data_IF_384543998038
#
_entry.id   IF_384543998038
#
_cell.length_a   1.000
_cell.length_b   1.000
_cell.length_c   1.000
_cell.angle_alpha   90.00
_cell.angle_beta   90.00
_cell.angle_gamma   90.00
#
_symmetry.space_group_name_H-M   'P 1'
#
loop_
_entity.id
_entity.type
_entity.pdbx_description
1 polymer ?
#
# COMPACT_ATOMS: atom_id res chain seq x y z
N UNK A 1 15.15 -28.65 21.91
CA UNK A 1 15.72 -29.12 23.71
C UNK A 1 17.11 -28.06 23.52
N UNK A 2 17.23 -26.80 23.99
CA UNK A 2 18.15 -26.00 23.06
C UNK A 2 18.78 -25.03 24.35
N UNK A 3 17.97 -24.87 25.67
CA UNK A 3 18.65 -23.50 26.31
C UNK A 3 19.53 -23.96 27.79
N UNK A 4 20.43 -25.14 27.68
CA UNK A 4 20.73 -25.35 28.68
C UNK A 4 22.41 -24.62 29.04
N UNK A 5 22.92 -23.32 28.09
CA UNK A 5 24.21 -23.14 28.52
C UNK A 5 24.21 -21.53 28.24
N UNK A 6 22.51 -21.10 28.45
CA UNK A 6 22.77 -19.20 28.63
C UNK A 6 22.67 -18.80 29.66
N UNK A 7 23.56 -17.95 29.95
CA UNK A 7 23.37 -17.12 31.06
C UNK A 7 22.01 -16.16 31.91
N UNK A 8 21.88 -16.41 32.76
CA UNK A 8 19.99 -15.89 33.54
C UNK A 8 20.26 -14.21 32.88
N UNK A 9 20.90 -13.72 32.90
CA UNK A 9 21.24 -12.33 32.17
C UNK A 9 21.13 -12.28 30.62
N UNK A 10 21.59 -13.01 29.43
CA UNK A 10 21.44 -13.30 28.33
C UNK A 10 19.41 -13.84 27.98
N UNK A 11 19.03 -14.69 29.39
CA UNK A 11 17.64 -15.09 29.00
C UNK A 11 16.92 -13.63 29.19
N UNK A 12 17.26 -12.85 30.08
CA UNK A 12 16.50 -11.73 30.11
C UNK A 12 16.57 -10.89 29.24
N UNK A 13 17.44 -10.26 28.93
CA UNK A 13 17.85 -9.54 27.54
C UNK A 13 17.31 -10.41 25.99
N UNK A 14 16.93 -11.32 25.88
CA UNK A 14 16.19 -12.26 24.60
C UNK A 14 14.71 -12.09 25.37
N UNK A 15 13.62 -12.34 26.38
CA UNK A 15 12.57 -11.71 26.81
C UNK A 15 12.27 -10.12 26.84
N UNK A 16 13.04 -9.49 26.84
CA UNK A 16 12.58 -7.81 26.79
C UNK A 16 13.08 -7.50 25.17
N UNK A 17 13.78 -8.51 24.85
CA UNK A 17 13.67 -9.07 22.98
C UNK A 17 12.11 -8.93 22.55
N UNK A 18 11.68 -9.83 23.12
CA UNK A 18 10.51 -10.46 22.60
C UNK A 18 9.16 -10.01 23.38
N UNK A 19 9.61 -9.04 24.33
CA UNK A 19 8.34 -7.86 24.90
C UNK A 19 8.36 -6.77 23.76
N UNK A 20 9.47 -5.88 23.37
CA UNK A 20 9.25 -5.24 22.81
C UNK A 20 9.10 -5.04 20.89
N UNK A 21 9.42 -6.60 20.79
CA UNK A 21 9.25 -7.02 19.59
C UNK A 21 8.34 -7.67 18.38
N UNK A 22 7.82 -8.69 19.97
CA UNK A 22 7.33 -9.94 18.91
C UNK A 22 6.13 -10.15 18.86
N UNK A 23 5.13 -8.21 18.91
CA UNK A 23 4.28 -8.42 18.15
C UNK A 23 4.32 -7.59 16.83
N UNK A 24 5.44 -7.29 16.30
CA UNK A 24 5.71 -6.64 14.87
C UNK A 24 7.01 -7.40 14.25
N UNK A 25 7.34 -8.33 14.71
CA UNK A 25 8.70 -9.00 14.15
C UNK A 25 8.34 -10.89 14.78
N UNK A 26 8.05 -11.44 13.34
CA UNK A 26 8.29 -13.17 13.79
C UNK A 26 8.93 -13.48 15.08
N UNK A 27 8.72 -14.78 15.82
CA UNK A 27 9.99 -14.72 17.21
C UNK A 27 11.23 -15.51 16.67
N UNK A 28 10.91 -16.29 15.09
CA UNK A 28 12.36 -17.09 14.43
C UNK A 28 13.00 -15.63 14.39
N UNK A 29 12.25 -14.75 13.43
CA UNK A 29 13.53 -13.40 13.07
C UNK A 29 14.10 -12.53 14.26
N UNK A 30 13.58 -12.76 15.41
CA UNK A 30 14.26 -11.99 16.58
C UNK A 30 15.16 -13.27 17.10
N UNK A 31 14.75 -14.40 17.29
CA UNK A 31 16.10 -15.72 17.49
C UNK A 31 17.46 -14.97 16.61
N UNK A 32 16.91 -15.31 15.34
CA UNK A 32 18.18 -15.77 14.23
C UNK A 32 18.85 -14.17 14.35
N UNK A 33 18.11 -12.81 14.68
CA UNK A 33 19.28 -11.92 14.91
C UNK A 33 19.74 -11.89 15.92
N UNK A 34 19.50 -12.33 16.93
CA UNK A 34 20.78 -12.14 18.59
C UNK A 34 21.28 -13.37 18.43
N UNK A 35 21.15 -14.31 17.33
CA UNK A 35 22.37 -15.46 16.94
C UNK A 35 23.49 -14.70 16.19
N UNK A 36 22.89 -13.82 15.22
CA UNK A 36 24.01 -13.08 14.36
C UNK A 36 25.24 -12.08 15.03
N UNK A 37 24.05 -11.11 15.98
CA UNK A 37 24.88 -10.27 16.40
C UNK A 37 25.59 -10.88 17.57
N UNK A 38 25.91 -12.13 17.46
CA UNK A 38 26.87 -12.53 18.68
C UNK A 38 25.82 -12.57 20.53
N UNK A 39 24.71 -12.40 20.31
CA UNK A 39 24.39 -12.49 21.63
C UNK A 39 24.51 -11.04 22.59
N UNK A 40 24.70 -9.81 22.05
CA UNK A 40 24.71 -8.76 21.70
C UNK A 40 23.76 -7.64 22.30
N UNK A 41 22.95 -7.51 22.93
CA UNK A 41 21.67 -6.88 23.29
C UNK A 41 21.60 -5.84 22.55
N UNK A 42 23.00 -4.96 22.75
CA UNK A 42 22.49 -3.20 21.86
C UNK A 42 22.60 -3.29 20.27
N UNK A 43 23.15 -4.22 19.88
CA UNK A 43 23.52 -4.60 18.50
C UNK A 43 22.39 -5.32 18.06
N UNK A 44 21.40 -6.15 18.76
CA UNK A 44 20.28 -6.88 18.52
C UNK A 44 19.14 -5.76 18.86
N UNK A 45 19.33 -4.98 19.30
CA UNK A 45 18.10 -4.02 19.67
C UNK A 45 18.35 -3.17 18.37
N UNK A 46 19.44 -2.58 18.29
CA UNK A 46 18.88 -1.62 16.87
C UNK A 46 18.78 -2.42 15.76
N UNK A 47 19.15 -3.67 15.79
CA UNK A 47 18.92 -4.49 14.30
C UNK A 47 17.37 -4.33 14.16
N UNK A 48 16.58 -4.84 15.30
CA UNK A 48 15.18 -5.32 15.27
C UNK A 48 14.84 -4.14 15.07
N UNK A 49 15.32 -2.59 15.71
CA UNK A 49 14.65 -1.19 15.44
C UNK A 49 14.87 -1.07 14.13
N UNK A 50 15.64 -1.11 13.89
CA UNK A 50 15.64 -0.67 11.70
C UNK A 50 14.86 -1.76 10.98
N UNK A 51 14.39 -2.95 11.12
CA UNK A 51 13.96 -4.05 10.81
C UNK A 51 12.44 -3.25 10.64
N UNK A 52 11.86 -3.19 12.07
CA UNK A 52 10.61 -2.89 12.24
C UNK A 52 10.63 -0.98 11.68
N UNK A 53 11.50 -0.53 11.42
CA UNK A 53 11.20 1.10 11.14
C UNK A 53 11.28 0.60 9.48
N UNK A 54 11.94 -0.74 9.03
CA UNK A 54 11.61 -0.40 7.60
C UNK A 54 10.11 -0.96 6.95
N UNK A 55 9.50 -1.79 8.28
CA UNK A 55 8.47 -2.66 8.06
C UNK A 55 7.12 -1.53 8.06
N UNK A 56 7.39 -0.78 8.88
CA UNK A 56 6.34 0.50 8.95
C UNK A 56 6.82 1.20 8.08
N UNK A 57 8.05 1.76 7.74
CA UNK A 57 8.18 2.58 6.58
C UNK A 57 7.52 2.19 4.93
N UNK A 58 7.48 0.48 4.51
CA UNK A 58 7.31 -0.17 3.41
C UNK A 58 5.62 0.11 3.75
N UNK A 59 5.03 -0.05 4.71
CA UNK A 59 3.40 -0.35 4.82
C UNK A 59 3.02 1.05 5.01
N UNK A 60 3.46 1.88 4.91
CA UNK A 60 2.83 3.27 4.53
C UNK A 60 2.76 3.74 3.61
N UNK A 61 3.89 2.98 2.94
CA UNK A 61 4.30 3.61 1.40
C UNK A 61 3.42 3.04 0.87
N UNK A 62 2.45 1.92 1.07
CA UNK A 62 1.54 0.94 0.22
C UNK A 62 0.49 1.75 0.66
N UNK A 63 0.04 2.05 2.30
CA UNK A 63 -0.99 2.72 2.46
C UNK A 63 -1.00 4.06 1.42
N UNK A 64 0.11 4.88 1.56
CA UNK A 64 -0.15 5.99 0.86
C UNK A 64 -0.87 6.02 -0.91
N UNK A 65 -0.16 4.74 -1.67
CA UNK A 65 0.24 4.30 -2.81
C UNK A 65 -1.35 4.19 -3.07
N UNK A 66 -2.25 3.48 -2.26
CA UNK A 66 -3.33 2.88 -2.21
C UNK A 66 -4.12 3.67 -2.18
N UNK A 67 -4.18 5.09 -1.18
CA UNK A 67 -5.02 6.22 -1.17
C UNK A 67 -4.90 7.03 -2.64
N UNK A 68 -3.77 7.00 -3.11
CA UNK A 68 -3.82 7.87 -4.59
C UNK A 68 -4.33 7.04 -5.16
N UNK A 69 -4.24 5.61 -5.80
CA UNK A 69 -4.98 4.85 -6.58
C UNK A 69 -6.64 4.83 -6.76
N UNK A 70 -6.76 4.64 -5.02
CA UNK A 70 -7.96 4.80 -4.88
C UNK A 70 -8.62 6.12 -5.19
N UNK A 71 -8.28 7.44 -4.60
CA UNK A 71 -8.96 9.07 -5.09
C UNK A 71 -8.87 8.90 -6.63
N UNK A 72 -8.43 8.78 -7.32
CA UNK A 72 -8.15 9.29 -9.01
C UNK A 72 -9.03 8.18 -9.31
N UNK A 73 -8.60 7.08 -8.96
CA UNK A 73 -9.98 5.88 -9.41
C UNK A 73 -11.43 6.19 -9.43
N UNK A 74 -11.62 6.70 -8.30
CA UNK A 74 -13.13 6.45 -7.63
C UNK A 74 -13.29 8.01 -8.98
N UNK A 75 -12.42 9.31 -8.72
CA UNK A 75 -12.85 10.35 -9.62
C UNK A 75 -13.16 10.09 -10.96
N UNK A 76 -12.08 9.10 -11.65
CA UNK A 76 -12.75 8.93 -13.02
C UNK A 76 -13.42 8.34 -13.25
N UNK A 77 -13.94 7.08 -12.55
CA UNK A 77 -15.13 6.41 -12.35
C UNK A 77 -16.25 7.04 -12.14
N UNK A 78 -16.60 7.96 -11.27
CA UNK A 78 -17.77 8.59 -10.37
C UNK A 78 -18.33 9.56 -12.46
N UNK A 79 -16.92 10.60 -12.85
CA UNK A 79 -17.22 11.81 -13.91
C UNK A 79 -17.75 10.51 -14.67
N UNK A 80 -17.27 9.03 -15.29
CA UNK A 80 -18.40 8.64 -16.44
C UNK A 80 -19.22 8.07 -16.09
N UNK A 81 -19.61 7.65 -14.88
CA UNK A 81 -21.06 7.48 -13.80
C UNK A 81 -21.86 8.32 -13.97
N UNK A 82 -21.43 9.56 -13.84
CA UNK A 82 -22.51 10.70 -13.44
C UNK A 82 -22.62 11.60 -14.86
N UNK A 83 -21.96 11.39 -15.90
CA UNK A 83 -22.16 11.87 -17.13
C UNK A 83 -21.63 11.15 -17.88
N UNK A 84 -22.55 9.90 -18.48
CA UNK A 84 -22.16 8.88 -19.21
C UNK A 84 -22.10 9.32 -20.81
N UNK A 85 -23.17 10.71 -21.30
CA UNK A 85 -23.31 10.83 -22.76
C UNK A 85 -21.92 11.94 -23.03
N UNK A 86 -20.62 12.49 -21.86
CA UNK A 86 -20.47 13.11 -22.04
C UNK A 86 -18.68 12.94 -22.44
N UNK A 87 -18.63 13.37 -23.80
CA UNK A 87 -17.20 12.38 -24.31
C UNK A 87 -15.98 12.99 -23.65
N UNK A 88 -15.78 14.13 -22.84
CA UNK A 88 -14.98 14.97 -22.20
C UNK A 88 -14.29 14.18 -20.72
N UNK A 89 -15.16 13.31 -20.41
CA UNK A 89 -15.06 12.28 -19.40
C UNK A 89 -14.27 10.89 -19.60
N UNK A 90 -14.44 10.82 -21.10
CA UNK A 90 -13.81 9.63 -21.36
C UNK A 90 -12.99 9.76 -22.31
N UNK A 91 -12.14 10.07 -22.04
CA UNK A 91 -10.80 11.36 -22.38
C UNK A 91 -9.87 11.65 -20.60
N UNK A 92 -8.84 10.59 -20.84
CA UNK A 92 -8.10 11.41 -19.78
C UNK A 92 -6.51 12.06 -20.10
N UNK A 93 -6.39 12.97 -20.21
CA UNK A 93 -4.81 13.39 -20.59
C UNK A 93 -3.39 12.92 -19.75
N UNK A 94 -2.74 12.84 -20.30
CA UNK A 94 -1.94 11.73 -19.74
C UNK A 94 -0.73 12.59 -19.12
N UNK A 95 -0.95 13.57 -19.84
CA UNK A 95 0.30 14.51 -19.00
C UNK A 95 -0.21 15.05 -17.16
N UNK A 96 -1.26 15.43 -17.79
CA UNK A 96 -2.23 15.87 -16.22
C UNK A 96 -2.44 14.81 -15.26
N UNK A 97 -2.88 13.61 -15.87
CA UNK A 97 -2.53 12.46 -14.73
C UNK A 97 -0.95 12.41 -13.92
N UNK A 98 -0.08 12.38 -15.21
CA UNK A 98 1.17 12.37 -14.65
C UNK A 98 1.94 12.93 -13.71
N UNK A 99 1.09 14.39 -13.57
CA UNK A 99 1.75 15.86 -12.65
C UNK A 99 1.25 15.31 -11.69
N UNK A 100 0.05 14.55 -11.74
CA UNK A 100 -1.32 14.65 -10.63
C UNK A 100 -0.14 13.70 -10.11
N UNK A 101 0.08 12.76 -10.59
CA UNK A 101 0.42 11.64 -9.62
C UNK A 101 1.81 11.91 -8.94
N UNK A 102 2.65 12.62 -9.74
CA UNK A 102 4.13 13.26 -9.25
C UNK A 102 4.08 13.95 -7.96
N UNK A 103 3.26 14.70 -8.26
CA UNK A 103 2.56 16.13 -7.05
C UNK A 103 2.41 15.20 -5.81
N UNK A 104 1.17 14.37 -5.72
CA UNK A 104 0.76 13.62 -4.77
C UNK A 104 2.04 12.33 -4.66
N UNK A 105 2.59 11.89 -4.65
CA UNK A 105 3.17 10.41 -4.58
C UNK A 105 4.85 11.33 -3.87
N UNK A 106 5.00 12.49 -4.26
CA UNK A 106 5.80 13.58 -3.72
C UNK A 106 5.53 14.07 -2.56
N UNK A 107 4.48 14.24 -2.36
CA UNK A 107 3.90 14.62 -1.00
C UNK A 107 3.38 13.61 0.35
N UNK A 108 3.56 12.49 -0.81
CA UNK A 108 3.32 11.32 0.34
C UNK A 108 4.23 10.32 0.55
N UNK A 109 5.31 10.46 0.22
CA UNK A 109 6.19 9.76 -0.05
C UNK A 109 5.88 8.57 -0.80
N UNK A 110 5.16 8.14 -1.32
CA UNK A 110 4.99 6.92 -2.24
C UNK A 110 5.71 6.99 -3.69
N UNK A 111 5.41 5.88 -3.97
CA UNK A 111 6.03 4.84 -4.86
C UNK A 111 5.67 5.51 -6.06
N UNK A 112 5.91 6.50 -7.50
CA UNK A 112 5.16 7.01 -8.20
C UNK A 112 5.36 6.08 -9.30
N UNK A 113 6.25 4.94 -9.83
CA UNK A 113 6.06 4.43 -10.46
C UNK A 113 4.98 3.25 -10.47
N UNK A 114 5.16 3.06 -9.51
CA UNK A 114 4.62 1.82 -8.57
C UNK A 114 2.99 2.10 -9.26
N UNK A 115 2.51 3.39 -8.48
CA UNK A 115 1.41 4.23 -8.41
C UNK A 115 0.66 4.19 -10.23
N UNK A 116 1.73 4.65 -10.86
CA UNK A 116 1.20 4.53 -12.50
C UNK A 116 1.45 3.51 -13.10
N UNK A 117 2.11 2.63 -12.73
CA UNK A 117 1.95 0.80 -13.51
C UNK A 117 0.72 0.62 -13.17
N UNK A 118 0.28 0.48 -11.64
CA UNK A 118 -1.07 -0.34 -11.34
C UNK A 118 -2.28 0.78 -11.56
N UNK A 119 -2.28 1.99 -11.99
CA UNK A 119 -3.38 2.73 -12.52
C UNK A 119 -3.54 2.59 -13.76
N UNK A 120 -2.51 2.28 -14.50
CA UNK A 120 -2.27 2.24 -16.27
C UNK A 120 -2.81 1.05 -16.60
N UNK A 121 -2.82 -0.60 -15.39
CA UNK A 121 -3.43 -1.44 -15.44
C UNK A 121 -4.92 -1.11 -15.34
N UNK A 122 -5.59 -0.61 -14.22
CA UNK A 122 -6.82 -0.52 -14.17
C UNK A 122 -7.46 0.57 -14.81
N UNK A 123 -6.83 1.07 -15.86
CA UNK A 123 -7.68 2.07 -16.65
C UNK A 123 -7.52 0.97 -17.94
N UNK A 124 -6.92 0.04 -18.33
CA UNK A 124 -6.92 -0.61 -19.45
C UNK A 124 -7.84 -1.93 -18.89
N UNK A 125 -8.32 -2.57 -18.05
CA UNK A 125 -9.25 -3.30 -17.47
C UNK A 125 -10.60 -2.69 -17.62
N UNK A 126 -10.48 -1.18 -16.97
CA UNK A 126 -12.14 -0.92 -17.18
C UNK A 126 -12.19 -0.61 -19.05
N UNK A 127 -11.51 -0.60 -19.48
CA UNK A 127 -11.95 -0.50 -20.77
C UNK A 127 -11.48 0.88 -21.58
N UNK A 128 -10.14 1.44 -21.22
CA UNK A 128 -9.30 2.66 -21.86
C UNK A 128 -8.29 2.35 -22.53
N UNK A 129 -7.98 3.08 -23.78
CA UNK A 129 -6.37 2.59 -24.49
C UNK A 129 -5.94 4.06 -24.40
N UNK A 130 -4.36 3.88 -24.67
CA UNK A 130 -3.98 4.81 -25.23
C UNK A 130 -4.50 5.17 -26.90
N UNK A 131 -4.63 6.33 -26.88
CA UNK A 131 -4.83 6.99 -28.10
C UNK A 131 -3.41 7.44 -29.14
N UNK A 132 -3.83 8.93 -29.84
CA UNK A 132 -2.37 9.11 -30.37
C UNK A 132 -1.86 10.22 -29.57
N UNK A 133 -1.16 10.45 -29.05
CA UNK A 133 -0.53 11.38 -28.09
C UNK A 133 -0.84 11.22 -27.01
N UNK A 134 -0.83 9.81 -26.59
CA UNK A 134 -0.42 8.89 -25.52
C UNK A 134 -1.92 9.41 -24.09
N UNK A 135 -2.78 9.98 -24.92
CA UNK A 135 -4.10 10.25 -23.96
C UNK A 135 -4.86 8.84 -23.99
N UNK A 136 -5.27 8.45 -22.63
CA UNK A 136 -6.29 7.46 -22.57
C UNK A 136 -7.92 7.78 -22.88
N UNK A 137 -8.57 6.80 -24.03
CA UNK A 137 -9.93 7.08 -24.37
C UNK A 137 -10.88 5.92 -24.09
N UNK A 138 -11.60 6.19 -23.67
CA UNK A 138 -12.82 4.91 -23.31
C UNK A 138 -13.17 4.25 -24.37
N UNK A 139 -12.86 2.82 -24.93
CA UNK A 139 -13.14 2.55 -26.02
C UNK A 139 -14.76 1.95 -26.68
N UNK A 140 -15.11 1.95 -25.76
CA UNK A 140 -16.38 1.63 -26.25
C UNK A 140 -17.45 2.75 -26.66
N UNK A 141 -17.95 2.67 -27.91
CA UNK A 141 -19.21 3.33 -28.34
C UNK A 141 -20.05 3.90 -27.24
N UNK A 142 -20.95 2.43 -26.83
CA UNK A 142 -21.53 2.30 -25.39
C UNK A 142 -21.00 1.91 -24.23
N UNK A 143 -21.16 3.03 -23.61
CA UNK A 143 -20.59 2.89 -21.59
C UNK A 143 -21.05 1.72 -21.35
N UNK A 144 -19.81 0.64 -21.08
CA UNK A 144 -20.47 -0.64 -19.76
C UNK A 144 -21.04 -0.29 -18.65
N UNK A 145 -21.87 0.66 -18.19
CA UNK A 145 -22.56 1.35 -17.03
C UNK A 145 -22.31 0.46 -15.92
N UNK A 146 -22.78 -0.88 -16.25
CA UNK A 146 -22.71 -1.81 -14.90
C UNK A 146 -21.45 -2.35 -14.57
N UNK A 147 -20.80 -2.42 -16.00
CA UNK A 147 -19.22 -3.20 -15.59
C UNK A 147 -18.00 -1.42 -14.54
N UNK A 148 -18.11 -0.27 -14.98
CA UNK A 148 -17.73 0.11 -14.82
C UNK A 148 -18.46 0.86 -13.00
N UNK A 149 -19.75 0.46 -12.83
CA UNK A 149 -20.02 0.46 -11.60
C UNK A 149 -19.51 -0.73 -10.86
N UNK A 150 -18.97 -1.90 -10.99
CA UNK A 150 -18.58 -2.99 -10.16
C UNK A 150 -17.06 -2.48 -10.03
N UNK A 151 -16.65 -1.60 -11.02
CA UNK A 151 -15.53 -1.27 -10.23
C UNK A 151 -15.09 0.10 -9.56
N UNK A 152 -16.77 0.86 -9.33
CA UNK A 152 -16.68 2.33 -8.65
C UNK A 152 -17.14 1.29 -7.45
N UNK A 153 -17.88 0.46 -7.13
CA UNK A 153 -18.20 -0.17 -5.91
C UNK A 153 -17.10 -1.22 -5.23
N UNK A 154 -15.97 -1.72 -6.07
CA UNK A 154 -14.46 -2.14 -5.65
C UNK A 154 -14.03 -1.14 -4.94
N UNK A 155 -13.47 -0.40 -5.32
CA UNK A 155 -12.99 0.69 -4.99
C UNK A 155 -13.14 1.68 -3.75
N UNK A 156 -14.85 1.83 -3.50
CA UNK A 156 -15.27 2.50 -1.69
C UNK A 156 -15.42 1.31 -1.26
N UNK A 157 -15.90 -0.06 -1.11
CA UNK A 157 -15.66 -1.10 -0.78
C UNK A 157 -14.37 -1.40 -0.34
N UNK A 158 -12.99 -1.30 -0.65
CA UNK A 158 -11.57 -1.20 -0.20
C UNK A 158 -11.59 0.00 0.80
N UNK A 159 -12.27 1.27 0.47
CA UNK A 159 -12.12 2.06 1.63
C UNK A 159 -12.88 2.05 3.29
N UNK A 160 -13.93 1.24 2.89
CA UNK A 160 -14.38 0.74 4.24
C UNK A 160 -13.80 -0.23 4.85
N UNK A 161 -13.40 -1.13 4.28
CA UNK A 161 -12.39 -2.37 4.05
C UNK A 161 -11.25 -2.16 5.51
N UNK A 162 -10.49 -1.15 4.98
CA UNK A 162 -9.24 -0.60 5.79
C UNK A 162 -9.66 0.60 6.88
N UNK A 163 -11.33 0.77 6.93
CA UNK A 163 -11.38 1.60 7.86
C UNK A 163 -11.88 0.45 9.35
N UNK A 164 -12.71 -0.10 9.16
CA UNK A 164 -12.73 -1.54 10.14
C UNK A 164 -11.53 -2.36 10.25
N UNK A 165 -10.36 -3.06 9.38
CA UNK A 165 -8.74 -3.24 9.94
C UNK A 165 -8.30 -2.58 10.92
N UNK A 166 -8.39 -1.13 10.79
CA UNK A 166 -7.89 0.26 11.16
C UNK A 166 -8.01 -0.30 12.89
N UNK A 167 -9.62 -0.31 13.40
CA UNK A 167 -10.36 -0.36 14.23
C UNK A 167 -10.19 -1.30 14.72
N UNK A 168 -10.49 -2.48 14.29
CA UNK A 168 -9.79 -3.82 14.64
C UNK A 168 -8.54 -4.04 15.36
N UNK A 169 -7.31 -3.26 14.81
CA UNK A 169 -5.85 -3.09 15.19
C UNK A 169 -6.09 -2.25 16.58
N UNK A 170 -7.02 -1.22 16.16
CA UNK A 170 -6.37 -0.14 17.72
C UNK A 170 -7.46 -0.60 19.03
N UNK A 171 -8.23 -1.30 18.88
CA UNK A 171 -9.08 -2.58 19.62
C UNK A 171 -7.60 -3.30 20.24
N UNK A 172 -6.87 -3.85 19.57
CA UNK A 172 -6.01 -5.27 19.82
C UNK A 172 -4.28 -4.23 20.68
N UNK A 173 -4.38 -3.03 20.23
CA UNK A 173 -3.20 -2.21 21.16
C UNK A 173 -3.72 -1.51 22.25
#
# INVERSE_FOLDING_TARGET
MFWNSTSLQQQHHLLTLFKCFGNQIETTTILQTWKNYNQIFADTCHKLDDICTTSNLNKSQEENELKIKREICLHILWNILKYPKHMKYRQINKQALYYYFTNKCHMSGADFDQVVWTMEYHLQDWGFKKGNGDNWYYQYNKIQLLHLWKCYRYWINKQIMYVFILLLIKQMI
#
